data_IF_618957420693
#
_entry.id   IF_618957420693
#
_cell.length_a   1.000
_cell.length_b   1.000
_cell.length_c   1.000
_cell.angle_alpha   90.00
_cell.angle_beta   90.00
_cell.angle_gamma   90.00
#
_symmetry.space_group_name_H-M   'P 1'
#
loop_
_entity.id
_entity.type
_entity.pdbx_description
1 polymer ?
#
# COMPACT_ATOMS: atom_id res chain seq x y z
N UNK A 1 -1.73 3.81 16.09
CA UNK A 1 -0.91 3.47 14.73
C UNK A 1 -1.52 2.04 14.64
N UNK A 2 -1.25 1.44 13.64
CA UNK A 2 -1.45 -0.29 14.00
C UNK A 2 -0.61 -0.89 13.49
N UNK A 3 0.03 -2.01 14.11
CA UNK A 3 1.45 -2.51 13.64
C UNK A 3 2.10 -2.89 12.36
N UNK A 4 0.40 -3.24 11.26
CA UNK A 4 1.02 -3.77 9.99
C UNK A 4 1.28 -2.62 9.56
N UNK A 5 0.45 -0.77 9.75
CA UNK A 5 1.00 0.12 9.15
C UNK A 5 2.07 0.57 9.27
N UNK A 6 2.99 0.44 10.65
CA UNK A 6 4.31 0.72 11.04
C UNK A 6 5.33 -0.29 10.59
N UNK A 7 4.87 -1.47 10.36
CA UNK A 7 5.41 -2.83 9.66
C UNK A 7 5.24 -2.66 7.78
N UNK A 8 4.63 -1.79 7.47
CA UNK A 8 4.79 -1.30 6.21
C UNK A 8 5.31 -0.03 5.86
N UNK A 9 5.12 0.83 6.80
CA UNK A 9 5.88 2.15 6.85
C UNK A 9 7.54 1.93 6.90
N UNK A 10 7.89 0.91 7.35
CA UNK A 10 9.47 0.27 7.99
C UNK A 10 10.07 0.18 6.79
N UNK A 11 9.22 -0.80 6.05
CA UNK A 11 9.22 -1.74 5.02
C UNK A 11 10.06 -1.12 3.88
N UNK A 12 8.82 0.09 3.18
CA UNK A 12 8.84 0.95 2.61
C UNK A 12 9.78 1.89 2.02
N UNK A 13 10.26 2.45 3.57
CA UNK A 13 11.21 3.61 3.92
C UNK A 13 12.43 3.20 3.26
N UNK A 14 12.60 2.14 2.84
CA UNK A 14 14.00 1.61 2.10
C UNK A 14 13.87 2.29 0.81
N UNK A 15 12.98 2.73 0.46
CA UNK A 15 13.00 3.09 -1.27
C UNK A 15 12.23 4.60 -1.08
N UNK A 16 12.17 5.41 -0.24
CA UNK A 16 11.62 7.11 -0.01
C UNK A 16 10.57 7.01 1.06
N UNK A 17 10.06 8.38 1.02
CA UNK A 17 9.22 8.76 2.03
C UNK A 17 8.16 8.41 1.75
N UNK A 18 7.65 8.04 3.56
CA UNK A 18 6.43 6.81 3.05
C UNK A 18 5.36 7.49 4.00
N UNK A 19 4.29 7.90 3.96
CA UNK A 19 3.51 8.61 4.50
C UNK A 19 2.00 8.22 4.23
N UNK A 20 1.55 7.29 5.56
CA UNK A 20 -0.05 6.05 5.84
C UNK A 20 -1.01 7.27 6.64
N UNK A 21 -1.95 7.89 5.86
CA UNK A 21 -3.39 8.32 6.36
C UNK A 21 -4.30 7.95 6.09
N UNK A 22 -5.31 7.74 7.49
CA UNK A 22 -6.48 7.38 8.19
C UNK A 22 -7.56 8.19 6.97
N UNK A 23 -8.21 7.16 6.24
CA UNK A 23 -9.54 7.55 5.42
C UNK A 23 -10.46 6.36 5.54
N UNK A 24 -11.97 7.02 6.07
CA UNK A 24 -12.93 6.20 5.75
C UNK A 24 -13.11 4.89 6.06
N UNK A 25 -12.54 4.62 7.53
CA UNK A 25 -12.18 3.30 7.94
C UNK A 25 -10.72 2.53 7.38
N UNK A 26 -10.30 2.81 6.63
CA UNK A 26 -8.28 1.86 5.94
C UNK A 26 -8.03 3.40 6.36
N UNK A 27 -6.76 2.88 5.78
CA UNK A 27 -5.78 4.33 5.39
C UNK A 27 -4.95 4.39 4.05
N UNK A 28 -5.05 5.51 3.81
CA UNK A 28 -3.84 5.60 2.30
C UNK A 28 -2.50 5.39 2.54
N UNK A 29 -1.95 5.40 1.43
CA UNK A 29 -0.33 5.05 1.30
C UNK A 29 -0.19 6.01 0.24
N UNK A 30 1.41 7.03 0.58
CA UNK A 30 1.36 7.70 -0.21
C UNK A 30 3.59 7.66 -0.19
N UNK A 31 3.76 7.10 -1.84
CA UNK A 31 4.98 7.60 -1.68
C UNK A 31 5.48 8.58 -2.38
N UNK A 32 6.76 9.41 -1.53
CA UNK A 32 6.89 10.61 -2.33
C UNK A 32 5.95 11.94 -2.43
N UNK A 33 5.06 11.97 -1.67
CA UNK A 33 3.39 12.80 -1.54
C UNK A 33 2.48 12.15 -2.45
N UNK A 34 3.01 11.02 -3.77
CA UNK A 34 2.07 10.40 -4.50
C UNK A 34 2.24 9.04 -4.05
N UNK A 35 0.20 9.12 -4.16
CA UNK A 35 -0.91 8.04 -3.78
C UNK A 35 -0.48 6.23 -4.47
N UNK A 36 0.09 5.51 -3.63
CA UNK A 36 0.27 4.20 -4.44
C UNK A 36 -0.51 3.19 -4.19
N UNK A 37 -1.26 3.26 -2.73
CA UNK A 37 -1.87 2.47 -2.44
C UNK A 37 -3.21 3.02 -1.54
N UNK A 38 -3.43 1.77 -0.68
CA UNK A 38 -4.22 1.75 0.58
C UNK A 38 -4.35 0.20 1.10
N UNK A 39 -4.46 0.46 2.46
CA UNK A 39 -4.66 -0.57 3.54
C UNK A 39 -6.18 -0.71 3.90
N UNK A 40 -6.62 -1.86 4.14
CA UNK A 40 -7.78 -2.23 4.36
C UNK A 40 -7.48 -4.06 4.69
N UNK A 41 -8.19 -4.13 6.63
CA UNK A 41 -8.03 -5.37 6.71
C UNK A 41 -6.54 -6.11 6.80
N UNK A 42 -5.48 -5.52 7.33
CA UNK A 42 -4.00 -5.61 7.34
C UNK A 42 -3.77 -6.31 5.73
N UNK A 43 -4.28 -5.65 5.03
CA UNK A 43 -3.66 -6.14 3.41
C UNK A 43 -3.14 -4.87 2.89
N UNK A 44 -2.32 -4.74 2.19
CA UNK A 44 -1.91 -3.87 1.61
C UNK A 44 -2.36 -3.87 -0.02
N UNK A 45 -2.86 -3.24 -0.52
CA UNK A 45 -3.32 -2.63 -1.84
C UNK A 45 -2.35 -1.65 -2.41
N UNK A 46 -2.23 -1.79 -3.50
CA UNK A 46 -1.08 -1.56 -4.82
C UNK A 46 -2.37 -0.72 -5.91
N UNK A 47 -1.71 0.29 -6.19
CA UNK A 47 -2.59 0.86 -7.50
C UNK A 47 -2.22 0.50 -8.44
N UNK A 48 -3.20 -0.08 -9.26
CA UNK A 48 -2.79 -0.89 -10.74
C UNK A 48 -2.32 0.18 -11.40
N UNK A 49 -0.96 -0.45 -12.13
CA UNK A 49 -0.59 0.27 -13.32
C UNK A 49 0.36 -1.05 -14.38
N UNK A 50 0.74 -0.98 -15.30
CA UNK A 50 1.21 -1.81 -16.38
C UNK A 50 2.42 -2.23 -15.24
N UNK A 51 3.53 -1.40 -14.52
CA UNK A 51 4.78 -1.99 -13.98
C UNK A 51 4.10 -2.47 -12.73
N UNK A 52 3.09 -2.69 -11.80
CA UNK A 52 2.94 -2.98 -10.88
C UNK A 52 1.65 -4.81 -11.92
N UNK A 53 1.24 -4.92 -12.64
CA UNK A 53 1.01 -5.68 -13.39
C UNK A 53 1.68 -6.70 -13.73
N UNK A 54 2.87 -6.41 -14.22
CA UNK A 54 4.16 -7.02 -14.92
C UNK A 54 5.12 -7.55 -13.41
N UNK A 55 5.01 -6.51 -12.55
CA UNK A 55 5.94 -7.29 -11.03
C UNK A 55 5.19 -8.25 -10.27
N UNK A 56 4.03 -8.26 -10.21
CA UNK A 56 3.19 -8.85 -9.57
C UNK A 56 2.40 -9.89 -9.94
N UNK A 57 2.41 -10.24 -11.48
CA UNK A 57 1.85 -11.39 -12.20
C UNK A 57 1.65 -12.57 -11.64
N UNK A 58 2.63 -13.23 -10.89
CA UNK A 58 2.79 -14.40 -10.52
C UNK A 58 2.29 -14.68 -9.14
N UNK A 59 2.46 -13.70 -8.08
CA UNK A 59 2.58 -13.73 -6.80
C UNK A 59 1.57 -12.91 -6.11
N UNK A 60 0.27 -12.14 -6.65
CA UNK A 60 -0.37 -11.60 -5.77
C UNK A 60 -2.11 -11.83 -6.84
N UNK A 61 -2.57 -11.89 -5.89
CA UNK A 61 -4.07 -11.85 -6.24
C UNK A 61 -4.63 -10.42 -6.73
N UNK A 62 -5.39 -10.33 -8.01
CA UNK A 62 -6.21 -8.82 -8.46
C UNK A 62 -7.35 -9.37 -7.73
N UNK A 63 -7.49 -8.30 -6.58
CA UNK A 63 -8.86 -8.02 -5.72
C UNK A 63 -9.38 -6.56 -5.51
N UNK A 64 -10.24 -6.16 -5.14
CA UNK A 64 -10.57 -4.96 -4.71
C UNK A 64 -10.35 -5.26 -3.02
N UNK A 65 -10.13 -3.64 -2.08
CA UNK A 65 -10.04 -3.36 -0.97
C UNK A 65 -11.24 -3.63 -0.07
N UNK A 66 -12.20 -4.51 -0.21
CA UNK A 66 -13.31 -5.18 0.53
C UNK A 66 -14.17 -6.29 -0.08
#
# INVERSE_FOLDING_TARGET
MNEFNEYVREVFSAAGDIVIKSMMGGYLVYFNSKLIGDICDNELFLKRTPTSDRLLADSSELRYPY
#
